data_IF_313898002661
#
_entry.id   IF_313898002661
#
_cell.length_a   1.000
_cell.length_b   1.000
_cell.length_c   1.000
_cell.angle_alpha   90.00
_cell.angle_beta   90.00
_cell.angle_gamma   90.00
#
_symmetry.space_group_name_H-M   'P 1'
#
loop_
_entity.id
_entity.type
_entity.pdbx_description
1 polymer ?
#
# COMPACT_ATOMS: atom_id res chain seq x y z
N UNK A 1 0.48 -4.74 22.19
CA UNK A 1 -0.29 -5.23 21.03
C UNK A 1 0.32 -4.17 19.88
N UNK A 2 0.10 -5.00 19.09
CA UNK A 2 1.09 -4.58 17.91
C UNK A 2 0.61 -3.72 16.85
N UNK A 3 0.77 -2.60 16.40
CA UNK A 3 0.68 -1.52 15.32
C UNK A 3 0.60 -2.05 13.86
N UNK A 4 1.31 -3.42 13.66
CA UNK A 4 1.75 -3.86 12.61
C UNK A 4 0.27 -3.61 11.37
N UNK A 5 -0.04 -2.68 10.65
CA UNK A 5 -1.11 -3.13 9.92
C UNK A 5 -0.74 -3.00 8.48
N UNK A 6 -2.10 -3.29 7.62
CA UNK A 6 -1.58 -3.16 6.26
C UNK A 6 -2.92 -2.39 5.49
N UNK A 7 -3.19 -1.85 4.52
CA UNK A 7 -4.41 -1.20 3.83
C UNK A 7 -4.67 -2.27 3.08
N UNK A 8 -6.03 -1.83 2.85
CA UNK A 8 -6.89 -3.13 1.73
C UNK A 8 -5.93 -2.99 0.77
N UNK A 9 -5.82 -4.12 -0.36
CA UNK A 9 -5.17 -4.15 -1.67
C UNK A 9 -6.38 -3.83 -2.48
N UNK A 10 -5.86 -2.49 -2.85
CA UNK A 10 -6.57 -2.08 -4.08
C UNK A 10 -6.30 -2.88 -5.54
N UNK A 11 -7.14 -3.44 -6.29
CA UNK A 11 -7.31 -4.41 -7.50
C UNK A 11 -7.46 -2.87 -8.74
N UNK A 12 -6.29 -3.41 -9.54
CA UNK A 12 -6.43 -2.12 -10.55
C UNK A 12 -7.62 -3.14 -11.38
N UNK A 13 -8.25 -2.18 -11.92
CA UNK A 13 -9.23 -2.55 -12.82
C UNK A 13 -8.73 -3.05 -14.36
N UNK A 14 -8.88 -4.40 -15.27
CA UNK A 14 -8.24 -5.01 -16.24
C UNK A 14 -8.24 -3.51 -17.30
N UNK A 15 -7.47 -2.79 -18.26
CA UNK A 15 -7.16 -1.86 -19.04
C UNK A 15 -7.02 -0.67 -18.31
N UNK A 16 -7.40 -0.71 -17.06
CA UNK A 16 -6.88 0.33 -16.64
C UNK A 16 -5.67 0.99 -16.35
N UNK A 17 -5.14 2.18 -16.74
CA UNK A 17 -3.88 2.85 -16.71
C UNK A 17 -3.57 3.21 -15.44
N UNK A 18 -2.95 3.16 -14.19
CA UNK A 18 -2.90 4.14 -13.12
C UNK A 18 -1.56 5.01 -13.78
N UNK A 19 -2.97 6.42 -14.18
CA UNK A 19 -2.09 7.90 -14.34
C UNK A 19 -2.26 8.36 -12.74
N UNK A 20 -1.81 9.97 -13.12
CA UNK A 20 -1.45 10.94 -11.74
C UNK A 20 -3.19 10.91 -11.36
N UNK A 21 -4.42 11.25 -12.06
CA UNK A 21 -5.30 11.61 -11.66
C UNK A 21 -5.87 10.19 -11.06
N UNK A 22 -5.68 8.89 -11.39
CA UNK A 22 -6.44 7.61 -10.66
C UNK A 22 -5.59 7.81 -9.65
N UNK A 23 -4.48 7.75 -9.61
CA UNK A 23 -3.31 6.82 -8.25
C UNK A 23 -3.61 8.42 -7.16
N UNK A 24 -4.16 9.51 -7.73
CA UNK A 24 -4.69 10.11 -6.40
C UNK A 24 -6.78 10.16 -6.30
N UNK A 25 -7.09 10.25 -7.28
CA UNK A 25 -8.59 9.51 -6.54
C UNK A 25 -8.77 8.15 -6.00
N UNK A 26 -8.06 7.54 -6.41
CA UNK A 26 -8.81 5.87 -6.34
C UNK A 26 -7.78 5.36 -4.77
N UNK A 27 -6.70 5.75 -5.21
CA UNK A 27 -5.27 4.66 -4.16
C UNK A 27 -5.28 5.96 -3.06
N UNK A 28 -4.58 7.49 -3.57
CA UNK A 28 -4.31 8.35 -2.29
C UNK A 28 -5.53 8.74 -1.52
N UNK A 29 -6.37 8.64 -2.01
CA UNK A 29 -7.72 9.53 -1.54
C UNK A 29 -9.08 8.69 -0.55
N UNK A 30 -8.73 7.16 -0.89
CA UNK A 30 -9.35 6.25 -0.94
C UNK A 30 -8.34 5.08 -0.10
N UNK A 31 -8.01 4.37 -0.69
CA UNK A 31 -7.29 3.04 0.14
C UNK A 31 -6.07 3.87 1.19
N UNK A 32 -5.39 4.65 0.84
CA UNK A 32 -4.10 5.29 1.67
C UNK A 32 -5.12 5.72 2.77
N UNK A 33 -5.97 6.78 2.63
CA UNK A 33 -6.35 7.88 3.45
C UNK A 33 -7.24 7.01 4.26
N UNK A 34 -8.12 5.92 4.03
CA UNK A 34 -8.87 5.13 4.94
C UNK A 34 -7.47 4.06 6.14
N UNK A 35 -6.42 3.79 5.68
CA UNK A 35 -5.79 3.52 6.52
C UNK A 35 -5.32 4.12 7.21
N UNK A 36 -4.87 5.12 7.29
CA UNK A 36 -4.19 6.70 7.90
C UNK A 36 -4.90 6.78 8.51
N UNK A 37 -5.96 6.61 8.73
CA UNK A 37 -7.23 7.70 9.60
C UNK A 37 -7.73 6.82 10.50
N UNK A 38 -7.81 5.35 10.38
CA UNK A 38 -7.85 4.39 11.76
C UNK A 38 -7.00 4.46 12.85
N UNK A 39 -7.57 4.61 14.02
CA UNK A 39 -7.20 4.87 15.40
C UNK A 39 -7.64 3.42 16.07
N UNK A 40 -8.51 2.90 15.70
CA UNK A 40 -8.22 1.40 16.63
C UNK A 40 -7.27 0.24 16.89
N UNK A 41 -6.83 0.38 18.30
CA UNK A 41 -5.54 -0.39 18.88
C UNK A 41 -5.69 -1.73 18.69
N UNK A 42 -6.96 -2.15 18.73
CA UNK A 42 -7.67 -3.71 18.16
C UNK A 42 -8.18 -3.86 16.84
N UNK A 43 -8.23 -5.13 16.87
CA UNK A 43 -8.92 -6.04 15.83
C UNK A 43 -7.95 -6.38 14.54
N UNK A 44 -8.08 -6.98 13.23
CA UNK A 44 -8.18 -6.91 12.29
C UNK A 44 -6.53 -6.54 11.80
N UNK A 45 -5.55 -6.80 11.15
CA UNK A 45 -4.45 -6.20 11.00
C UNK A 45 -4.79 -5.01 9.32
N UNK A 46 -6.25 -4.90 9.00
CA UNK A 46 -6.61 -4.39 8.32
C UNK A 46 -7.63 -3.18 8.63
N UNK A 47 -7.66 -3.30 10.11
CA UNK A 47 -8.59 -2.14 10.93
C UNK A 47 -7.79 -1.33 12.00
N UNK A 48 -7.17 -2.04 12.63
CA UNK A 48 -6.11 -1.39 13.39
C UNK A 48 -5.54 -0.32 12.78
N UNK A 49 -4.85 0.85 13.91
CA UNK A 49 -4.37 2.12 13.22
C UNK A 49 -2.84 1.54 12.69
N UNK A 50 -2.35 2.41 12.25
CA UNK A 50 -1.32 1.59 11.42
C UNK A 50 0.17 1.79 12.49
N UNK A 51 0.45 3.22 13.37
CA UNK A 51 0.93 3.23 14.23
C UNK A 51 0.26 3.48 15.67
N UNK A 52 1.70 3.07 16.79
CA UNK A 52 1.07 3.83 17.95
C UNK A 52 0.82 5.50 18.02
N UNK A 53 2.12 6.03 17.21
CA UNK A 53 1.68 7.24 17.48
C UNK A 53 2.18 7.99 16.12
N UNK A 54 0.66 8.81 15.38
CA UNK A 54 0.81 8.74 14.11
C UNK A 54 1.85 10.14 14.07
N UNK A 55 2.02 10.93 14.15
CA UNK A 55 2.84 11.53 14.54
C UNK A 55 4.34 11.45 13.89
N UNK A 56 4.69 10.70 13.98
CA UNK A 56 5.99 9.97 13.09
C UNK A 56 5.56 9.00 12.24
N UNK A 57 4.85 9.17 11.70
CA UNK A 57 4.46 8.73 10.41
C UNK A 57 4.88 9.45 9.49
N UNK A 58 5.62 8.89 8.65
CA UNK A 58 6.44 9.50 7.14
C UNK A 58 5.48 7.98 5.90
N UNK A 59 4.78 9.09 4.61
CA UNK A 59 4.70 8.48 3.55
C UNK A 59 5.97 8.69 2.57
N UNK A 60 5.81 7.23 2.18
CA UNK A 60 6.84 7.09 1.11
C UNK A 60 6.11 6.12 0.08
N UNK A 61 6.83 6.82 -0.85
CA UNK A 61 6.42 6.39 -2.23
C UNK A 61 7.70 6.05 -3.53
N UNK A 62 8.00 5.21 -4.65
CA UNK A 62 8.53 5.30 -5.30
C UNK A 62 8.94 6.45 -6.15
N UNK A 63 9.64 6.36 -7.25
CA UNK A 63 9.85 7.41 -8.27
C UNK A 63 8.97 7.01 -9.52
N UNK A 64 7.58 6.48 -9.60
CA UNK A 64 7.23 6.27 -10.75
C UNK A 64 6.40 7.83 -11.19
N UNK A 65 5.65 8.28 -12.46
CA UNK A 65 5.63 8.90 -13.17
C UNK A 65 4.22 9.40 -11.84
N UNK A 66 3.36 8.86 -12.19
CA UNK A 66 2.18 9.37 -11.34
C UNK A 66 2.81 9.94 -9.73
N UNK A 67 3.79 9.21 -9.20
CA UNK A 67 3.92 9.26 -7.74
C UNK A 67 4.23 10.84 -7.57
N UNK A 68 5.80 11.11 -8.83
CA UNK A 68 6.54 12.49 -8.90
C UNK A 68 5.76 13.71 -9.45
N UNK A 69 4.76 13.52 -9.92
CA UNK A 69 3.88 14.71 -10.59
C UNK A 69 3.58 15.33 -9.42
N UNK A 70 3.31 16.78 -9.90
CA UNK A 70 3.88 17.46 -8.71
C UNK A 70 2.01 18.30 -8.09
N UNK A 71 0.94 17.46 -8.87
CA UNK A 71 0.14 17.61 -8.01
C UNK A 71 0.11 16.45 -7.50
N UNK A 72 0.28 15.30 -7.36
CA UNK A 72 0.53 14.40 -6.34
C UNK A 72 1.44 14.15 -5.01
N UNK A 73 2.61 15.33 -5.52
CA UNK A 73 3.53 15.48 -4.51
C UNK A 73 2.98 16.72 -3.44
N UNK A 74 2.38 18.05 -4.25
CA UNK A 74 1.36 18.87 -3.34
C UNK A 74 0.49 18.37 -2.71
N UNK A 75 -0.05 17.38 -3.04
CA UNK A 75 -1.88 16.60 -2.14
C UNK A 75 -0.87 15.92 -0.96
N UNK A 76 0.47 15.36 -1.68
CA UNK A 76 1.12 14.37 -0.51
C UNK A 76 1.65 15.19 0.87
N UNK A 77 1.89 16.08 0.41
CA UNK A 77 2.76 17.13 1.83
C UNK A 77 1.19 18.21 2.40
N UNK A 78 0.53 18.03 1.49
CA UNK A 78 -0.93 18.69 2.57
C UNK A 78 -2.03 17.19 2.97
N UNK A 79 -1.55 16.15 2.85
CA UNK A 79 -2.63 15.63 3.76
C UNK A 79 -1.33 14.34 4.38
N UNK A 80 -0.08 14.40 4.41
CA UNK A 80 0.31 13.33 5.33
C UNK A 80 0.99 13.97 6.33
N UNK A 81 0.93 13.58 7.50
CA UNK A 81 1.86 14.66 8.77
C UNK A 81 3.45 15.05 8.41
N UNK A 82 3.97 13.98 8.00
CA UNK A 82 5.47 13.83 6.41
C UNK A 82 5.56 13.29 5.52
N UNK A 83 5.77 13.26 4.22
CA UNK A 83 5.96 12.56 3.40
C UNK A 83 7.52 12.81 2.74
N UNK A 84 8.14 12.12 2.10
CA UNK A 84 9.26 11.81 1.07
C UNK A 84 9.20 12.21 0.02
N UNK A 85 9.68 13.37 -0.16
CA UNK A 85 9.32 14.29 -1.29
C UNK A 85 9.85 13.55 -2.56
N UNK A 86 9.56 13.57 -4.10
CA UNK A 86 10.61 12.74 -4.95
C UNK A 86 11.92 12.98 -4.94
N UNK A 87 12.59 13.82 -4.48
CA UNK A 87 14.47 14.41 -4.64
C UNK A 87 15.04 13.50 -3.84
N UNK A 88 14.05 13.24 -1.97
CA UNK A 88 14.63 12.10 -1.58
C UNK A 88 14.47 10.46 -1.63
N UNK A 89 13.56 10.31 -2.74
CA UNK A 89 13.90 8.87 -3.23
C UNK A 89 14.84 8.80 -4.32
N UNK A 90 15.73 8.14 -3.85
CA UNK A 90 17.27 7.96 -5.00
C UNK A 90 16.65 7.19 -6.06
N UNK A 91 16.67 7.30 -7.52
CA UNK A 91 16.73 6.96 -8.66
C UNK A 91 16.81 5.58 -9.10
N UNK A 92 15.92 4.71 -9.46
CA UNK A 92 16.57 3.06 -10.05
C UNK A 92 16.56 2.26 -9.17
N UNK A 93 15.94 3.08 -7.64
CA UNK A 93 16.59 2.13 -6.42
C UNK A 93 15.32 1.25 -5.91
N UNK A 94 14.46 0.37 -6.58
CA UNK A 94 13.19 -0.41 -6.02
C UNK A 94 13.86 -1.64 -5.48
N UNK A 95 14.59 -2.17 -5.29
CA UNK A 95 15.62 -2.68 -4.16
C UNK A 95 15.87 -2.44 -2.44
N UNK A 96 15.41 -0.91 -2.31
CA UNK A 96 15.34 0.49 -0.95
C UNK A 96 13.63 -0.02 -0.72
N UNK A 97 12.77 -0.21 -1.62
CA UNK A 97 11.21 0.14 -1.63
C UNK A 97 11.11 -1.09 -0.46
N UNK A 98 10.45 -0.68 0.83
CA UNK A 98 9.84 -2.43 1.77
C UNK A 98 9.15 -3.07 1.45
N UNK A 99 7.90 -2.08 -0.01
CA UNK A 99 6.85 -3.04 0.28
C UNK A 99 7.24 -4.30 -0.87
N UNK A 100 8.60 -4.03 -1.63
CA UNK A 100 9.27 -5.39 -2.32
C UNK A 100 9.21 -6.55 -1.25
N UNK A 101 9.66 -6.13 -0.24
CA UNK A 101 9.39 -7.70 0.96
C UNK A 101 7.81 -8.05 0.88
N UNK A 102 6.95 -7.21 1.08
CA UNK A 102 5.49 -7.42 1.18
C UNK A 102 4.99 -8.44 -0.05
N UNK A 103 5.99 -7.67 -1.30
CA UNK A 103 5.46 -8.55 -2.52
C UNK A 103 5.82 -9.97 -2.63
N UNK A 104 7.10 -10.04 -2.25
CA UNK A 104 7.93 -11.35 -1.95
C UNK A 104 6.85 -12.28 -1.45
N UNK A 105 6.72 -11.74 0.10
CA UNK A 105 5.69 -12.91 0.75
C UNK A 105 4.66 -12.87 0.17
N UNK A 106 3.85 -12.19 -0.26
CA UNK A 106 2.61 -12.27 -1.22
C UNK A 106 2.77 -13.52 -1.85
N UNK A 107 4.02 -13.11 -3.20
CA UNK A 107 3.99 -14.54 -4.17
C UNK A 107 4.55 -15.77 -3.50
N UNK A 108 4.82 -15.60 -2.41
CA UNK A 108 5.38 -16.94 -1.97
C UNK A 108 3.92 -17.49 -0.71
N UNK A 109 3.05 -17.00 -0.52
CA UNK A 109 2.32 -17.47 0.25
C UNK A 109 1.08 -17.43 -1.14
N UNK A 110 0.78 -17.20 -2.07
CA UNK A 110 0.31 -17.50 -3.39
C UNK A 110 0.37 -18.77 -3.87
N UNK A 111 2.15 -18.98 -4.21
CA UNK A 111 2.85 -19.98 -4.72
C UNK A 111 2.19 -21.42 -4.31
N UNK A 112 1.97 -21.59 -3.08
CA UNK A 112 1.59 -22.12 -2.22
C UNK A 112 -0.06 -22.83 -2.89
N UNK A 113 -0.70 -21.71 -3.13
CA UNK A 113 -2.19 -22.26 -3.02
C UNK A 113 -2.78 -22.97 -4.95
N UNK A 114 -3.52 -23.56 -4.39
CA UNK A 114 -4.09 -24.33 -5.85
C UNK A 114 -3.76 -23.20 -7.04
N UNK A 115 -3.73 -24.22 -8.05
CA UNK A 115 -3.41 -23.13 -9.44
C UNK A 115 -4.62 -22.89 -10.19
N UNK A 116 -5.33 -21.37 -10.43
CA UNK A 116 -6.37 -21.38 -10.96
C UNK A 116 -6.61 -20.76 -12.25
N UNK A 117 -6.99 -20.80 -13.14
CA UNK A 117 -7.35 -20.20 -14.43
C UNK A 117 -7.93 -19.13 -14.57
N UNK A 118 -8.85 -18.81 -13.66
CA UNK A 118 -9.70 -17.55 -13.92
C UNK A 118 -8.83 -16.08 -13.03
N UNK A 119 -9.03 -14.81 -13.88
CA UNK A 119 -9.06 -14.43 -12.96
C UNK A 119 -9.59 -13.46 -11.54
N UNK A 120 -10.64 -13.82 -11.32
CA UNK A 120 -11.23 -13.35 -10.38
C UNK A 120 -11.02 -14.56 -9.51
N UNK A 121 -10.58 -16.07 -9.56
CA UNK A 121 -10.53 -16.28 -8.38
C UNK A 121 -8.50 -16.18 -8.04
N UNK A 122 -8.03 -15.94 -8.92
CA UNK A 122 -6.69 -15.45 -8.43
C UNK A 122 -6.67 -14.13 -7.56
N UNK A 123 -7.56 -13.47 -7.90
CA UNK A 123 -7.63 -11.76 -7.43
C UNK A 123 -8.35 -12.30 -5.69
N UNK A 124 -9.19 -13.39 -5.42
CA UNK A 124 -10.00 -13.94 -4.50
C UNK A 124 -8.83 -14.38 -3.52
N UNK A 125 -7.36 -15.70 -4.01
CA UNK A 125 -6.38 -15.74 -3.75
C UNK A 125 -5.33 -14.74 -3.04
N UNK A 126 -5.20 -13.82 -4.11
CA UNK A 126 -4.52 -13.25 -3.50
C UNK A 126 -4.95 -12.33 -2.45
N UNK A 127 -6.05 -11.67 -2.52
CA UNK A 127 -6.73 -10.91 -1.70
C UNK A 127 -6.85 -11.80 0.08
N UNK A 128 -6.71 -13.27 -0.22
CA UNK A 128 -7.09 -13.92 1.40
C UNK A 128 -5.63 -14.23 1.55
N UNK A 129 -4.38 -14.35 1.13
CA UNK A 129 -2.90 -14.16 1.10
C UNK A 129 -2.60 -12.93 1.89
N UNK A 130 -2.52 -11.64 1.28
CA UNK A 130 -3.13 -10.53 1.76
C UNK A 130 -3.53 -10.17 3.09
N UNK A 131 -4.86 -10.29 3.33
CA UNK A 131 -5.22 -10.47 4.62
C UNK A 131 -4.76 -11.60 5.95
N UNK A 132 -3.74 -12.59 5.09
CA UNK A 132 -3.25 -13.63 5.97
C UNK A 132 -1.78 -13.44 6.18
N UNK A 133 -1.15 -12.34 6.21
CA UNK A 133 0.05 -11.74 6.48
C UNK A 133 -0.18 -12.24 7.71
N UNK A 134 1.47 -12.57 8.53
CA UNK A 134 1.58 -12.17 9.69
C UNK A 134 1.91 -11.41 9.82
N UNK A 135 1.14 -10.18 10.65
CA UNK A 135 1.86 -9.44 11.16
C UNK A 135 3.41 -9.43 12.14
N UNK A 136 3.77 -10.58 12.82
CA UNK A 136 5.27 -10.54 13.61
C UNK A 136 6.07 -10.70 12.12
N UNK A 137 5.95 -10.97 11.51
CA UNK A 137 7.31 -11.04 10.27
C UNK A 137 7.92 -9.86 10.06
#
# INVERSE_FOLDING_TARGET
>A
MSHRAISELHIVPPKQTVNGCYYRNYILNKTCKDAIERDSENGTILQRSMLSDMSSFIFMQDGAPANTANLTQSLCEKNFPKFWMKEEWPRNSSHLNPIENLWSILKDSVSQMENVAKLNHLISQVKKAWKGIDPKI
#
